data_IF_190796265839
#
_entry.id   IF_190796265839
#
_cell.length_a   1.000
_cell.length_b   1.000
_cell.length_c   1.000
_cell.angle_alpha   90.00
_cell.angle_beta   90.00
_cell.angle_gamma   90.00
#
_symmetry.space_group_name_H-M   'P 1'
#
loop_
_entity.id
_entity.type
_entity.pdbx_description
1 polymer ?
#
# COMPACT_ATOMS: atom_id res chain seq x y z
N UNK A 1 0.56 -2.16 6.35
CA UNK A 1 -0.64 -1.27 6.46
C UNK A 1 -0.62 -1.24 8.17
N UNK A 2 -1.36 -0.18 8.16
CA UNK A 2 -1.75 0.32 9.86
C UNK A 2 -3.13 0.85 9.82
N UNK A 3 -4.14 0.28 9.25
CA UNK A 3 -5.22 1.62 9.39
C UNK A 3 -6.49 0.79 9.59
N UNK A 4 -6.21 -0.96 8.90
CA UNK A 4 -6.92 -2.36 9.71
C UNK A 4 -7.00 -2.21 11.21
N UNK A 5 -5.43 -2.35 11.36
CA UNK A 5 -5.28 -2.62 13.03
C UNK A 5 -4.06 -1.32 13.50
N UNK A 6 -3.97 -0.74 14.56
CA UNK A 6 -2.83 0.78 14.22
C UNK A 6 -2.06 -0.41 15.71
N UNK A 7 -1.03 0.16 14.70
CA UNK A 7 0.52 -0.10 15.06
C UNK A 7 1.50 1.02 15.93
N UNK A 8 2.15 0.85 16.85
CA UNK A 8 2.81 1.81 17.96
C UNK A 8 4.03 2.14 17.18
N UNK A 9 4.68 3.23 16.75
CA UNK A 9 5.85 3.69 16.71
C UNK A 9 6.70 2.89 17.19
N UNK A 10 7.45 1.94 17.93
CA UNK A 10 8.09 0.78 18.43
C UNK A 10 8.06 -0.48 17.33
N UNK A 11 6.88 -0.70 16.74
CA UNK A 11 6.55 -1.41 16.14
C UNK A 11 6.91 -1.05 14.99
N UNK A 12 6.79 -0.10 14.11
CA UNK A 12 7.21 0.68 13.00
C UNK A 12 8.64 0.58 12.72
N UNK A 13 9.33 1.54 13.80
CA UNK A 13 10.87 1.36 13.61
C UNK A 13 11.05 -0.27 14.10
N UNK A 14 11.04 -1.05 14.35
CA UNK A 14 10.92 -2.67 14.73
C UNK A 14 11.30 -3.22 13.31
N UNK A 15 10.27 -3.11 12.55
CA UNK A 15 9.59 -3.40 11.04
C UNK A 15 10.71 -2.77 10.14
N UNK A 16 11.35 -1.59 10.56
CA UNK A 16 11.83 -0.67 9.51
C UNK A 16 13.36 -1.24 9.78
N UNK A 17 13.89 -1.93 10.96
CA UNK A 17 15.10 -2.31 11.35
C UNK A 17 15.17 -3.83 10.47
N UNK A 18 14.30 -4.67 10.74
CA UNK A 18 13.94 -5.64 10.17
C UNK A 18 14.43 -5.77 8.41
N UNK A 19 13.59 -4.68 8.03
CA UNK A 19 13.67 -4.26 6.79
C UNK A 19 15.49 -3.91 5.72
N UNK A 20 15.64 -3.23 6.73
CA UNK A 20 17.04 -2.71 6.55
C UNK A 20 18.19 -4.18 6.63
N UNK A 21 18.09 -4.83 7.78
CA UNK A 21 18.80 -6.26 7.79
C UNK A 21 18.34 -7.53 6.71
N UNK A 22 17.54 -6.87 5.90
CA UNK A 22 17.08 -7.73 4.54
C UNK A 22 17.24 -6.73 3.55
N UNK A 23 17.88 -5.82 3.32
CA UNK A 23 18.07 -4.99 2.57
C UNK A 23 17.02 -4.55 1.31
N UNK A 24 15.79 -5.00 2.00
CA UNK A 24 15.04 -3.81 1.78
C UNK A 24 15.19 -1.97 1.81
N UNK A 25 14.86 -1.42 0.96
CA UNK A 25 14.80 -0.08 0.52
C UNK A 25 13.76 1.03 0.93
N UNK A 26 12.67 0.82 0.76
CA UNK A 26 11.26 0.73 0.49
C UNK A 26 10.41 0.37 2.17
N UNK A 27 9.95 1.31 2.99
CA UNK A 27 8.42 1.62 3.59
C UNK A 27 7.80 1.76 3.50
N UNK A 28 6.45 0.94 2.22
CA UNK A 28 5.84 1.68 1.83
C UNK A 28 4.44 1.40 3.04
N UNK A 29 4.51 2.50 3.82
CA UNK A 29 3.67 3.22 4.70
C UNK A 29 1.81 3.56 3.92
N UNK A 30 1.13 2.56 4.02
CA UNK A 30 -0.24 2.37 3.79
C UNK A 30 -0.87 3.22 5.30
N UNK A 31 -0.89 4.10 5.66
CA UNK A 31 -1.00 4.86 6.72
C UNK A 31 -2.93 5.19 7.21
N UNK A 32 -3.66 5.30 6.25
CA UNK A 32 -5.50 5.56 7.06
C UNK A 32 -5.76 4.86 5.58
N UNK A 33 -7.25 4.18 5.91
CA UNK A 33 -8.36 3.34 5.30
C UNK A 33 -9.63 3.19 6.06
N UNK A 34 -10.25 2.39 5.02
CA UNK A 34 -11.97 2.87 5.43
C UNK A 34 -11.99 2.61 7.16
N UNK A 35 -11.46 1.61 7.68
CA UNK A 35 -11.47 1.54 9.57
C UNK A 35 -11.20 2.69 10.49
N UNK A 36 -9.66 2.69 9.52
CA UNK A 36 -9.20 4.55 10.71
C UNK A 36 -8.41 5.19 9.60
N UNK A 37 -8.39 6.95 10.70
CA UNK A 37 -7.60 7.88 10.01
C UNK A 37 -6.69 7.92 11.27
N UNK A 38 -5.50 7.41 11.68
CA UNK A 38 -4.31 7.74 12.63
C UNK A 38 -3.68 8.72 12.11
N UNK A 39 -3.62 9.16 11.40
CA UNK A 39 -2.71 10.43 10.66
C UNK A 39 -3.41 11.53 11.82
N UNK A 40 -2.75 11.73 12.85
CA UNK A 40 -3.37 13.84 13.51
C UNK A 40 -2.60 14.55 12.35
N UNK A 41 -3.32 14.98 11.07
CA UNK A 41 -2.94 15.90 10.75
C UNK A 41 -3.22 16.94 11.08
N UNK A 42 -1.93 18.37 11.06
CA UNK A 42 -2.38 19.54 11.57
C UNK A 42 -3.36 20.21 10.63
N UNK A 43 -2.98 20.44 9.60
CA UNK A 43 -3.46 21.22 8.20
C UNK A 43 -4.84 20.76 8.35
N UNK A 44 -6.14 19.50 8.53
CA UNK A 44 -6.99 19.74 8.54
C UNK A 44 -7.73 18.06 9.37
N UNK A 45 -7.37 18.50 11.22
CA UNK A 45 -7.23 17.97 12.29
C UNK A 45 -8.54 17.05 12.01
N UNK A 46 -9.91 17.81 12.22
CA UNK A 46 -11.02 16.50 12.02
C UNK A 46 -11.09 15.47 11.70
N UNK A 47 -10.28 14.90 10.38
CA UNK A 47 -10.08 13.82 9.93
C UNK A 47 -9.20 13.11 10.78
N UNK A 48 -8.91 13.24 12.04
CA UNK A 48 -8.24 12.54 13.02
C UNK A 48 -9.23 11.80 14.21
N UNK A 49 -10.76 12.57 13.70
CA UNK A 49 -11.47 11.69 14.51
C UNK A 49 -12.10 10.37 13.87
N UNK A 50 -11.41 10.03 12.79
CA UNK A 50 -11.62 8.96 11.80
C UNK A 50 -10.98 7.89 12.32
N UNK A 51 -9.76 8.15 13.48
CA UNK A 51 -8.72 7.04 14.29
C UNK A 51 -9.90 6.25 15.28
N UNK A 52 -9.26 4.85 15.24
CA UNK A 52 -10.25 3.79 16.45
C UNK A 52 -10.21 4.73 17.95
N UNK A 53 -9.55 5.68 18.11
CA UNK A 53 -9.34 6.16 19.13
C UNK A 53 -8.16 7.36 19.50
N UNK A 54 -8.40 8.34 20.24
CA UNK A 54 -7.19 9.26 20.28
C UNK A 54 -5.94 8.95 20.47
N UNK A 55 -5.61 7.44 21.82
CA UNK A 55 -4.72 6.61 21.46
C UNK A 55 -4.59 6.05 20.19
N UNK A 56 -4.73 6.03 19.60
CA UNK A 56 -4.43 5.46 18.08
C UNK A 56 -4.13 6.71 16.95
N UNK A 57 -3.19 7.41 17.29
CA UNK A 57 -3.18 8.15 16.33
C UNK A 57 -1.45 8.36 16.27
N UNK A 58 -1.01 8.59 14.76
CA UNK A 58 0.37 9.41 15.00
C UNK A 58 0.65 10.64 14.97
N UNK A 59 1.17 11.06 15.76
CA UNK A 59 1.58 12.94 15.86
C UNK A 59 2.44 13.19 14.91
N UNK A 60 2.42 14.71 14.31
CA UNK A 60 3.21 14.75 13.55
C UNK A 60 4.98 14.78 13.94
N UNK A 61 4.89 14.67 15.26
CA UNK A 61 6.29 14.29 15.84
C UNK A 61 6.48 12.95 15.54
N UNK A 62 5.63 12.31 15.76
CA UNK A 62 5.53 10.44 15.44
C UNK A 62 6.19 10.04 13.42
N UNK A 63 5.30 11.10 13.14
CA UNK A 63 5.61 10.71 11.80
C UNK A 63 7.53 11.14 11.09
N UNK A 64 7.66 12.62 11.49
CA UNK A 64 8.66 12.73 11.88
C UNK A 64 10.03 11.77 11.88
N UNK A 65 9.69 11.09 13.26
CA UNK A 65 10.83 10.29 14.22
C UNK A 65 10.71 9.23 13.09
N UNK A 66 9.65 8.23 12.46
CA UNK A 66 9.64 7.60 11.65
C UNK A 66 10.42 7.86 10.70
N UNK A 67 10.42 8.77 9.60
CA UNK A 67 11.01 9.07 8.83
C UNK A 67 12.38 9.49 8.73
N UNK A 68 12.50 9.99 10.19
CA UNK A 68 14.25 9.97 10.58
C UNK A 68 14.54 8.66 10.70
N UNK A 69 14.04 8.06 11.18
CA UNK A 69 14.51 6.70 11.51
C UNK A 69 14.84 5.76 10.63
N UNK A 70 13.56 6.38 9.41
CA UNK A 70 14.19 5.23 8.06
C UNK A 70 15.26 5.75 7.16
N UNK A 71 15.41 7.15 7.08
CA UNK A 71 16.68 7.68 6.71
C UNK A 71 18.07 6.96 7.24
N UNK A 72 17.72 7.46 8.51
CA UNK A 72 18.98 6.34 9.44
C UNK A 72 19.60 4.88 9.11
N UNK A 73 18.17 4.12 8.50
CA UNK A 73 18.29 2.78 7.68
C UNK A 73 18.69 2.26 6.66
N UNK A 74 18.57 3.93 5.95
CA UNK A 74 18.57 3.55 4.28
C UNK A 74 17.28 3.30 3.70
N UNK A 75 16.41 3.25 4.85
CA UNK A 75 14.69 3.04 4.54
C UNK A 75 14.19 4.38 4.14
N UNK A 76 13.34 4.46 2.48
CA UNK A 76 12.93 5.33 2.36
C UNK A 76 11.37 4.90 2.59
N UNK A 77 10.94 6.21 3.09
CA UNK A 77 9.19 6.30 3.77
C UNK A 77 8.00 6.52 2.56
N UNK A 78 7.80 5.34 2.15
CA UNK A 78 6.72 6.11 0.75
C UNK A 78 5.09 5.92 1.36
N UNK A 79 4.65 7.60 1.63
CA UNK A 79 3.44 7.16 1.92
C UNK A 79 2.56 6.96 0.81
N UNK A 80 1.58 6.82 1.46
CA UNK A 80 -0.13 6.12 0.70
C UNK A 80 -1.07 6.77 1.70
N UNK A 81 -1.53 7.58 0.82
CA UNK A 81 -2.60 8.61 0.84
C UNK A 81 -4.47 7.99 -0.32
N UNK A 82 -4.74 6.91 0.30
CA UNK A 82 -5.50 5.61 -0.84
C UNK A 82 -7.17 6.58 -1.39
N UNK A 83 -7.24 6.91 -2.17
CA UNK A 83 -8.58 8.02 -2.77
C UNK A 83 -8.80 7.54 -4.41
N UNK A 84 -9.82 7.47 -4.72
CA UNK A 84 -10.96 7.60 -3.78
C UNK A 84 -12.32 6.75 -3.33
N UNK A 85 -11.53 6.12 -3.26
CA UNK A 85 -11.92 4.25 -2.52
C UNK A 85 -11.38 4.09 -0.84
N UNK A 86 -11.62 3.71 -0.04
CA UNK A 86 -10.96 3.48 1.26
C UNK A 86 -11.07 4.40 2.07
N UNK A 87 -12.27 5.47 1.87
CA UNK A 87 -12.10 6.38 2.82
C UNK A 87 -13.46 6.66 4.01
N UNK A 88 -13.72 5.66 4.20
CA UNK A 88 -14.47 5.85 5.44
C UNK A 88 -14.56 6.51 6.59
N UNK A 89 -13.38 6.34 6.91
CA UNK A 89 -12.69 6.67 8.05
C UNK A 89 -12.57 8.30 8.11
N UNK A 90 -12.60 8.59 6.71
CA UNK A 90 -12.40 10.62 6.59
C UNK A 90 -13.88 11.16 6.58
N UNK A 91 -14.72 10.47 6.67
CA UNK A 91 -16.06 10.31 6.54
C UNK A 91 -16.60 10.83 8.07
N UNK A 92 -15.93 10.14 9.24
CA UNK A 92 -16.08 10.29 10.56
C UNK A 92 -15.76 11.74 11.10
N UNK A 93 -14.53 12.30 10.63
CA UNK A 93 -14.10 13.65 10.51
C UNK A 93 -14.85 14.54 9.70
N UNK A 94 -15.37 14.28 8.70
CA UNK A 94 -15.70 15.46 7.85
C UNK A 94 -16.56 14.62 6.64
N UNK A 95 -17.87 14.28 7.35
CA UNK A 95 -18.96 14.06 7.01
C UNK A 95 -19.26 14.12 5.30
N UNK A 96 -18.99 15.67 4.98
CA UNK A 96 -19.52 15.98 3.41
C UNK A 96 -18.16 14.91 2.35
N UNK A 97 -17.15 14.55 2.94
CA UNK A 97 -16.26 13.97 2.47
C UNK A 97 -17.06 13.08 1.14
N UNK A 98 -17.96 11.82 1.50
CA UNK A 98 -18.68 10.66 1.23
C UNK A 98 -19.33 11.31 0.58
N UNK A 99 -19.95 9.98 -0.50
CA UNK A 99 -21.09 10.37 -1.49
C UNK A 99 -21.88 9.40 -0.60
N UNK A 100 -23.38 10.25 -0.79
CA UNK A 100 -24.59 9.30 -0.58
C UNK A 100 -24.77 8.26 -1.37
N UNK A 101 -24.90 7.04 -0.79
CA UNK A 101 -25.24 5.86 -1.38
C UNK A 101 -26.86 5.32 -1.39
N UNK A 102 -27.23 4.77 -2.50
CA UNK A 102 -28.55 4.36 -2.49
C UNK A 102 -28.66 2.88 -3.29
N UNK A 103 -29.27 2.06 -2.64
CA UNK A 103 -30.11 0.55 -3.72
C UNK A 103 -30.57 0.75 -4.46
N UNK A 104 -30.73 -0.53 -5.54
CA UNK A 104 -31.23 -0.20 -6.79
C UNK A 104 -32.66 0.57 -6.86
N UNK A 105 -33.09 0.44 -5.63
CA UNK A 105 -34.76 1.11 -5.23
C UNK A 105 -34.75 2.52 -4.80
N UNK A 106 -33.57 3.15 -4.86
CA UNK A 106 -33.72 3.94 -4.55
C UNK A 106 -33.49 4.75 -2.85
N UNK A 107 -33.14 3.54 -2.08
CA UNK A 107 -33.47 3.50 -0.23
C UNK A 107 -31.59 3.80 -0.53
N UNK A 108 -31.45 4.88 0.77
CA UNK A 108 -29.85 5.23 1.05
C UNK A 108 -29.88 4.15 2.10
N UNK A 109 -28.31 4.21 1.76
CA UNK A 109 -27.57 2.89 2.16
C UNK A 109 -26.32 3.80 2.94
N UNK A 110 -26.09 3.26 4.28
CA UNK A 110 -25.19 4.08 5.42
C UNK A 110 -23.19 3.39 4.67
N UNK A 111 -23.39 2.61 3.88
CA UNK A 111 -21.75 2.04 4.12
C UNK A 111 -21.37 2.63 2.64
N UNK A 112 -20.72 3.96 3.36
CA UNK A 112 -20.09 4.65 2.55
C UNK A 112 -19.09 4.70 2.58
N UNK A 113 -18.18 4.37 1.42
CA UNK A 113 -16.48 3.83 1.43
C UNK A 113 -16.06 5.08 -0.05
N UNK A 114 -16.62 5.35 -0.42
CA UNK A 114 -16.17 6.52 -1.40
C UNK A 114 -15.91 7.71 -1.30
N UNK A 115 -15.31 8.92 -2.18
CA UNK A 115 -15.65 10.05 -1.73
C UNK A 115 -17.01 10.90 -3.05
N UNK A 116 -17.30 12.04 -2.47
CA UNK A 116 -18.17 12.48 -3.45
C UNK A 116 -17.43 13.66 -4.16
N UNK A 117 -17.18 13.38 -5.23
CA UNK A 117 -17.10 14.26 -6.80
C UNK A 117 -17.30 15.48 -6.94
N UNK A 118 -18.80 15.64 -6.52
CA UNK A 118 -19.38 16.66 -6.65
C UNK A 118 -19.28 18.19 -5.69
N UNK A 119 -18.42 17.69 -4.06
CA UNK A 119 -18.17 17.90 -3.19
C UNK A 119 -17.32 19.12 -3.28
N UNK A 120 -16.89 19.61 -4.47
CA UNK A 120 -15.57 20.35 -4.79
C UNK A 120 -15.47 21.29 -3.99
N UNK A 121 -15.65 22.33 -3.65
CA UNK A 121 -14.86 23.07 -1.76
C UNK A 121 -14.35 22.09 -1.45
N UNK A 122 -15.25 21.67 -0.46
CA UNK A 122 -14.69 20.65 0.52
C UNK A 122 -13.62 19.74 0.08
N UNK A 123 -13.71 18.87 -0.68
CA UNK A 123 -13.30 17.68 -0.99
C UNK A 123 -11.53 18.35 -1.38
N UNK A 124 -11.31 19.36 -2.21
CA UNK A 124 -10.47 19.92 -2.93
C UNK A 124 -9.66 20.48 -1.92
N UNK A 125 -10.26 21.35 -1.12
CA UNK A 125 -9.03 22.03 0.07
C UNK A 125 -8.96 21.32 0.84
N UNK A 126 -9.54 20.07 0.87
CA UNK A 126 -9.34 19.31 2.45
C UNK A 126 -7.84 18.37 1.49
N UNK A 127 -8.14 18.01 0.17
CA UNK A 127 -7.05 17.26 -0.05
C UNK A 127 -5.89 18.03 -0.61
N UNK A 128 -5.76 18.94 -1.03
CA UNK A 128 -4.97 20.35 -1.24
C UNK A 128 -4.21 20.67 0.03
N UNK A 129 -4.78 20.79 1.26
CA UNK A 129 -4.26 20.92 2.66
C UNK A 129 -3.55 19.85 3.12
N UNK A 130 -4.17 18.71 2.98
CA UNK A 130 -3.56 17.03 3.13
C UNK A 130 -2.42 16.94 2.92
N UNK A 131 -2.56 16.83 1.24
CA UNK A 131 -1.11 16.39 0.49
C UNK A 131 -0.16 17.97 0.76
N UNK A 132 -0.24 18.74 1.15
CA UNK A 132 0.77 19.97 1.20
C UNK A 132 1.73 19.44 2.63
N UNK A 133 0.99 19.06 3.57
CA UNK A 133 1.56 18.72 5.03
C UNK A 133 2.12 17.06 4.50
N UNK A 134 1.45 16.31 3.83
CA UNK A 134 2.40 15.27 3.19
C UNK A 134 3.69 15.36 2.68
N UNK A 135 3.14 16.37 2.08
CA UNK A 135 4.93 16.66 0.99
C UNK A 135 5.93 17.31 2.02
N UNK A 136 5.27 17.97 2.85
CA UNK A 136 6.38 18.50 3.82
C UNK A 136 6.88 17.84 4.23
N UNK A 137 6.17 16.67 5.32
CA UNK A 137 6.80 15.70 6.07
C UNK A 137 7.56 14.41 5.67
N UNK A 138 7.14 13.91 4.06
CA UNK A 138 7.80 13.19 3.31
C UNK A 138 8.74 13.16 2.38
N UNK A 139 10.27 13.45 2.42
CA UNK A 139 10.76 13.86 1.97
C UNK A 139 11.00 13.44 0.49
N UNK A 140 10.75 11.75 0.63
CA UNK A 140 10.39 10.79 -0.32
C UNK A 140 10.37 11.53 -2.26
N UNK A 141 10.67 10.92 -2.98
CA UNK A 141 10.12 11.26 -4.23
C UNK A 141 8.62 10.79 -4.76
N UNK A 142 8.42 9.60 -4.43
CA UNK A 142 7.43 9.28 -4.32
C UNK A 142 6.48 8.76 -3.42
N UNK A 143 5.10 9.12 -4.27
CA UNK A 143 4.20 9.32 -3.36
C UNK A 143 2.92 8.51 -3.52
N UNK A 144 2.06 7.82 -2.95
CA UNK A 144 1.34 6.31 -3.81
C UNK A 144 -0.16 7.15 -3.22
N UNK A 145 -0.65 7.31 -4.71
CA UNK A 145 -2.17 7.58 -4.50
C UNK A 145 -3.68 6.55 -4.63
N UNK A 146 -3.26 5.16 -4.34
CA UNK A 146 -4.24 4.03 -3.95
C UNK A 146 -4.50 3.91 -5.35
N UNK A 147 -6.22 4.35 -5.58
CA UNK A 147 -6.89 4.27 -5.99
C UNK A 147 -7.49 3.12 -6.99
N UNK A 148 -7.04 2.38 -5.84
CA UNK A 148 -7.85 0.33 -6.19
C UNK A 148 -8.94 0.05 -5.53
N UNK A 149 -9.99 -0.58 -5.95
CA UNK A 149 -11.19 -1.39 -5.27
C UNK A 149 -12.37 0.04 -5.62
N UNK A 150 -12.09 0.86 -5.79
CA UNK A 150 -13.29 1.54 -6.04
C UNK A 150 -14.57 1.42 -6.64
N UNK A 151 -14.55 0.35 -7.72
CA UNK A 151 -15.80 -0.62 -8.45
C UNK A 151 -16.56 -1.42 -6.95
N UNK A 152 -16.10 -1.30 -5.98
CA UNK A 152 -16.96 -1.72 -4.79
C UNK A 152 -18.48 -0.98 -4.47
N UNK A 153 -17.90 0.16 -4.86
CA UNK A 153 -18.81 1.14 -3.86
C UNK A 153 -19.54 2.21 -5.13
N UNK A 154 -19.48 2.11 -6.04
CA UNK A 154 -19.46 2.90 -7.79
C UNK A 154 -21.15 2.78 -7.89
N UNK A 155 -21.31 1.53 -7.81
CA UNK A 155 -22.95 1.19 -8.41
C UNK A 155 -23.67 1.69 -7.33
N UNK A 156 -23.82 1.88 -5.74
CA UNK A 156 -24.69 2.40 -4.83
C UNK A 156 -24.56 3.88 -4.47
N UNK A 157 -22.90 3.99 -4.36
CA UNK A 157 -22.68 5.67 -4.17
C UNK A 157 -22.09 6.40 -5.24
N UNK A 158 -22.17 5.88 -6.71
CA UNK A 158 -22.19 6.84 -7.83
C UNK A 158 -22.95 6.34 -8.75
N UNK A 159 -23.38 5.33 -9.50
CA UNK A 159 -24.34 5.24 -10.16
C UNK A 159 -26.08 5.71 -9.91
N UNK A 160 -26.25 4.94 -8.42
CA UNK A 160 -27.68 5.50 -7.85
C UNK A 160 -27.78 6.47 -7.30
N UNK A 161 -26.57 7.20 -7.33
CA UNK A 161 -26.90 8.73 -6.61
C UNK A 161 -26.64 10.01 -7.52
N UNK A 162 -28.18 10.54 -7.53
CA UNK A 162 -28.74 11.71 -8.65
C UNK A 162 -27.72 12.98 -8.58
N UNK A 163 -26.81 13.06 -7.53
CA UNK A 163 -26.21 14.27 -7.91
C UNK A 163 -24.84 14.21 -8.03
N UNK A 164 -24.48 13.24 -8.31
CA UNK A 164 -23.23 12.15 -9.38
C UNK A 164 -23.55 12.10 -10.52
N UNK A 165 -24.72 11.16 -10.91
CA UNK A 165 -25.47 11.03 -12.19
C UNK A 165 -25.65 12.60 -12.80
N UNK A 166 -26.31 13.44 -12.05
CA UNK A 166 -26.20 15.07 -13.01
C UNK A 166 -24.68 15.20 -13.18
N UNK A 167 -23.63 15.17 -12.16
CA UNK A 167 -22.63 15.64 -12.72
C UNK A 167 -21.81 14.95 -13.46
N UNK A 168 -22.07 13.67 -14.07
CA UNK A 168 -21.63 12.99 -14.72
C UNK A 168 -22.44 13.49 -16.35
N UNK A 169 -22.99 13.73 -16.35
CA UNK A 169 -23.95 14.29 -17.76
C UNK A 169 -23.43 15.63 -17.91
N UNK A 170 -23.31 16.38 -16.84
CA UNK A 170 -22.60 18.08 -16.91
C UNK A 170 -21.47 17.46 -18.08
N UNK A 171 -20.26 16.94 -17.72
CA UNK A 171 -19.24 16.86 -17.69
C UNK A 171 -18.81 15.81 -19.05
N UNK A 172 -19.75 15.32 -19.27
CA UNK A 172 -19.42 14.07 -20.19
C UNK A 172 -18.74 12.95 -19.97
N UNK A 173 -19.08 12.74 -19.25
CA UNK A 173 -18.72 11.16 -18.20
C UNK A 173 -19.55 10.22 -18.48
N UNK A 174 -19.53 8.84 -19.24
CA UNK A 174 -20.46 7.97 -19.53
C UNK A 174 -20.15 6.76 -18.50
N UNK A 175 -19.29 6.89 -17.49
CA UNK A 175 -19.21 5.37 -16.84
C UNK A 175 -18.04 5.73 -15.62
N UNK A 176 -18.60 5.26 -14.61
CA UNK A 176 -17.99 5.14 -13.10
C UNK A 176 -16.50 5.15 -13.64
N UNK A 177 -15.73 4.40 -14.05
CA UNK A 177 -14.39 4.23 -14.49
C UNK A 177 -13.90 5.58 -15.06
N UNK A 178 -14.43 5.86 -16.08
CA UNK A 178 -14.33 7.23 -16.37
C UNK A 178 -14.36 8.60 -15.21
N UNK A 179 -14.81 8.58 -14.45
CA UNK A 179 -15.50 9.44 -13.61
C UNK A 179 -14.27 9.46 -12.33
N UNK A 180 -13.82 8.12 -12.35
CA UNK A 180 -12.81 7.31 -11.38
C UNK A 180 -11.22 8.27 -11.97
N UNK A 181 -11.51 8.06 -13.18
CA UNK A 181 -10.05 9.06 -14.34
C UNK A 181 -10.46 10.36 -13.85
N UNK A 182 -11.34 10.80 -13.98
CA UNK A 182 -11.51 12.29 -14.11
C UNK A 182 -10.77 13.08 -12.69
N UNK A 183 -11.25 11.98 -11.51
CA UNK A 183 -11.28 12.21 -10.41
C UNK A 183 -9.23 12.25 -10.00
N UNK A 184 -8.83 11.34 -10.81
CA UNK A 184 -7.45 11.05 -10.46
C UNK A 184 -6.85 11.76 -11.12
N UNK A 185 -7.25 12.76 -12.42
CA UNK A 185 -6.74 13.69 -13.25
C UNK A 185 -6.55 14.99 -12.82
N UNK A 186 -8.01 15.14 -11.62
CA UNK A 186 -7.86 16.24 -11.21
C UNK A 186 -6.72 17.06 -9.88
N UNK A 187 -6.63 15.19 -9.11
CA UNK A 187 -6.11 15.12 -8.13
C UNK A 187 -4.41 15.42 -8.58
N UNK A 188 -4.00 14.85 -9.36
CA UNK A 188 -2.94 14.75 -10.13
C UNK A 188 -2.52 16.41 -10.15
N UNK A 189 -3.62 17.00 -11.47
CA UNK A 189 -3.48 18.58 -11.60
C UNK A 189 -3.00 19.37 -10.46
N UNK A 190 -4.29 18.87 -9.42
CA UNK A 190 -4.10 20.03 -8.28
C UNK A 190 -2.28 19.67 -7.72
N UNK A 191 -2.20 18.48 -7.44
CA UNK A 191 -0.99 18.08 -6.58
C UNK A 191 0.45 19.03 -7.45
N UNK A 192 0.19 18.54 -8.61
CA UNK A 192 1.11 19.59 -9.50
C UNK A 192 1.56 20.83 -9.36
N UNK A 193 0.44 21.66 -9.07
CA UNK A 193 0.61 22.57 -8.76
C UNK A 193 0.93 23.00 -7.93
N UNK A 194 1.11 21.83 -6.65
CA UNK A 194 2.05 22.24 -5.42
C UNK A 194 3.47 22.50 -5.61
N UNK A 195 3.69 23.49 -4.83
CA UNK A 195 5.58 23.71 -4.92
C UNK A 195 6.72 22.59 -4.80
N UNK A 196 5.69 21.72 -3.84
CA UNK A 196 6.56 20.38 -3.97
C UNK A 196 6.16 19.12 -4.21
N UNK A 197 4.88 19.43 -4.70
CA UNK A 197 4.53 18.85 -5.84
C UNK A 197 4.44 17.74 -6.71
N UNK A 198 5.05 19.09 -7.76
CA UNK A 198 5.64 18.79 -9.06
C UNK A 198 7.14 18.56 -9.11
N UNK A 199 7.45 17.66 -8.40
CA UNK A 199 9.14 17.50 -8.06
C UNK A 199 8.72 15.95 -7.66
N UNK A 200 7.19 15.44 -7.23
CA UNK A 200 7.09 14.41 -6.57
C UNK A 200 6.38 13.00 -8.46
N UNK A 201 6.94 11.79 -7.99
CA UNK A 201 6.16 10.55 -9.05
C UNK A 201 5.28 9.90 -8.18
N UNK A 202 4.22 9.54 -9.21
CA UNK A 202 3.10 9.65 -8.40
C UNK A 202 2.78 7.72 -8.78
N UNK A 203 2.63 6.99 -7.69
CA UNK A 203 2.16 5.69 -7.69
C UNK A 203 0.71 5.63 -7.55
N UNK A 204 -0.17 4.43 -8.14
CA UNK A 204 -0.93 3.99 -8.50
C UNK A 204 -1.26 2.46 -8.55
N UNK A 205 -2.49 1.63 -7.49
CA UNK A 205 -2.76 0.66 -7.81
C UNK A 205 -3.35 0.48 -9.43
N UNK A 206 -3.42 -0.88 -9.72
CA UNK A 206 -3.45 -1.13 -11.14
C UNK A 206 -5.01 -1.10 -11.89
N UNK A 207 -5.93 -0.47 -11.33
CA UNK A 207 -7.33 -0.42 -11.56
C UNK A 207 -7.49 0.54 -12.88
N UNK A 208 -7.28 1.67 -12.94
CA UNK A 208 -7.27 2.45 -13.61
C UNK A 208 -6.42 2.03 -15.40
N UNK A 209 -5.16 1.47 -14.97
CA UNK A 209 -4.76 0.58 -16.21
C UNK A 209 -5.23 0.14 -17.03
N UNK A 210 -6.19 -1.18 -16.17
CA UNK A 210 -6.78 -2.64 -16.42
C UNK A 210 -8.13 -1.50 -16.90
N UNK A 211 -8.64 -0.55 -16.66
CA UNK A 211 -9.71 -0.28 -17.37
C UNK A 211 -8.97 0.99 -18.82
N UNK A 212 -7.84 0.74 -19.06
CA UNK A 212 -7.38 1.46 -20.03
C UNK A 212 -7.22 3.21 -20.04
N UNK A 213 -7.19 3.65 -18.79
CA UNK A 213 -7.52 5.24 -18.34
C UNK A 213 -6.57 4.91 -17.40
N UNK A 214 -5.26 4.58 -16.78
CA UNK A 214 -4.25 5.17 -16.23
C UNK A 214 -3.29 6.46 -16.82
N UNK A 215 -2.93 7.71 -16.18
CA UNK A 215 -2.26 8.85 -16.65
C UNK A 215 -1.22 8.05 -16.98
N UNK A 216 -0.69 8.61 -18.51
CA UNK A 216 0.86 8.32 -18.84
C UNK A 216 2.39 8.47 -18.03
N UNK A 217 1.90 9.48 -17.08
CA UNK A 217 3.34 9.74 -16.48
C UNK A 217 3.47 9.06 -15.18
N UNK A 218 2.32 8.73 -14.53
CA UNK A 218 2.32 7.56 -13.70
C UNK A 218 3.17 6.06 -13.22
N UNK A 219 3.39 5.64 -12.13
CA UNK A 219 3.59 4.33 -11.79
C UNK A 219 2.80 3.09 -11.39
N UNK A 220 2.22 2.33 -11.79
CA UNK A 220 1.96 1.43 -11.71
C UNK A 220 2.27 0.42 -11.30
N UNK A 221 1.60 -0.04 -9.79
CA UNK A 221 1.48 -0.86 -9.24
C UNK A 221 0.45 -2.07 -9.44
N UNK A 222 1.45 -3.67 -9.84
CA UNK A 222 0.46 -4.93 -10.57
C UNK A 222 0.44 -5.76 -8.98
N UNK A 223 -0.73 -5.09 -8.63
CA UNK A 223 -1.08 -6.37 -7.02
C UNK A 223 -2.59 -7.56 -7.62
N UNK A 224 -2.95 -7.37 -8.90
CA UNK A 224 -3.88 -8.58 -8.94
C UNK A 224 -3.14 -9.67 -9.87
N UNK A 225 -3.96 -10.57 -10.03
CA UNK A 225 -3.77 -11.54 -10.82
C UNK A 225 -3.29 -13.11 -9.82
N UNK A 226 -4.31 -14.24 -10.27
CA UNK A 226 -4.10 -15.55 -9.25
C UNK A 226 -3.30 -16.31 -10.39
N UNK A 227 -2.58 -16.17 -10.61
CA UNK A 227 -1.71 -17.23 -11.74
C UNK A 227 -0.25 -16.34 -12.06
N UNK A 228 1.18 -16.91 -11.78
CA UNK A 228 2.35 -16.60 -12.40
C UNK A 228 2.06 -15.51 -13.22
N UNK A 229 1.40 -16.43 -14.57
CA UNK A 229 0.90 -16.37 -15.75
C UNK A 229 0.31 -15.04 -16.16
N UNK A 230 -0.93 -14.93 -15.49
CA UNK A 230 -1.59 -13.21 -15.06
C UNK A 230 -0.69 -12.37 -14.61
N UNK A 231 -0.10 -12.67 -13.75
CA UNK A 231 0.51 -11.72 -13.01
C UNK A 231 1.18 -11.05 -13.80
N UNK A 232 2.54 -12.27 -14.43
CA UNK A 232 3.55 -11.27 -15.56
C UNK A 232 2.63 -11.07 -16.83
N UNK A 233 1.28 -11.18 -17.40
CA UNK A 233 0.96 -10.29 -18.40
C UNK A 233 0.50 -9.05 -18.12
N UNK A 234 -0.03 -9.18 -16.72
CA UNK A 234 0.02 -7.66 -16.32
C UNK A 234 1.00 -6.45 -16.24
N UNK A 235 2.47 -7.10 -15.82
CA UNK A 235 3.56 -6.65 -15.75
C UNK A 235 4.04 -5.75 -17.17
N UNK A 236 3.88 -7.09 -18.36
CA UNK A 236 3.86 -7.27 -19.62
C UNK A 236 2.85 -6.13 -20.08
N UNK A 237 1.77 -6.06 -19.93
CA UNK A 237 0.93 -4.88 -20.56
C UNK A 237 1.21 -3.64 -19.92
N UNK A 238 1.81 -3.21 -18.91
CA UNK A 238 1.99 -1.71 -18.54
C UNK A 238 2.92 -1.71 -18.59
N UNK A 239 4.33 -2.31 -19.19
CA UNK A 239 5.34 -1.77 -19.47
C UNK A 239 5.41 -1.39 -21.42
N UNK A 240 4.27 -2.67 -21.52
CA UNK A 240 4.12 -2.52 -22.75
C UNK A 240 3.36 -1.27 -23.42
N UNK A 241 2.76 -0.43 -22.96
CA UNK A 241 2.19 0.74 -22.54
C UNK A 241 3.15 1.76 -22.36
N UNK A 242 4.46 1.52 -21.88
CA UNK A 242 5.45 2.65 -21.64
C UNK A 242 5.53 3.34 -20.28
N UNK A 243 4.37 2.59 -19.19
CA UNK A 243 4.49 3.00 -17.60
C UNK A 243 5.79 2.21 -17.12
N UNK A 244 6.11 2.73 -15.50
CA UNK A 244 7.17 2.09 -14.74
C UNK A 244 5.92 0.87 -14.15
N UNK A 245 6.62 0.03 -14.01
CA UNK A 245 5.95 -1.34 -13.21
C UNK A 245 6.40 -1.62 -12.02
N UNK A 246 5.76 -1.57 -11.11
CA UNK A 246 5.75 -2.48 -9.41
C UNK A 246 5.20 -3.62 -9.51
N UNK A 247 5.74 -4.80 -8.98
CA UNK A 247 4.82 -5.70 -8.35
C UNK A 247 4.99 -6.09 -7.15
N UNK A 248 3.60 -6.60 -6.58
CA UNK A 248 2.86 -6.65 -5.28
C UNK A 248 2.51 -8.09 -5.35
N UNK A 249 1.70 -8.78 -6.47
CA UNK A 249 0.75 -9.62 -6.78
C UNK A 249 0.87 -11.26 -5.95
N UNK A 250 2.35 -11.10 -6.53
CA UNK A 250 3.04 -12.55 -5.78
C UNK A 250 3.24 -12.78 -4.38
N UNK A 251 3.51 -11.82 -3.91
CA UNK A 251 3.90 -11.23 -2.49
C UNK A 251 3.07 -10.88 -1.57
N UNK A 252 1.85 -11.48 -1.83
CA UNK A 252 0.87 -11.15 -0.80
C UNK A 252 0.97 -12.22 0.94
N UNK A 253 1.23 -11.34 2.01
CA UNK A 253 2.04 -12.18 3.34
C UNK A 253 0.94 -11.85 4.05
N UNK A 254 -0.19 -11.48 3.76
CA UNK A 254 -1.63 -11.83 4.69
C UNK A 254 -1.89 -12.85 4.72
N UNK A 255 -2.48 -13.25 3.46
CA UNK A 255 -2.80 -14.54 2.86
C UNK A 255 -1.70 -15.78 3.28
N UNK A 256 -2.11 -16.53 4.51
CA UNK A 256 -1.65 -17.68 5.27
C UNK A 256 -1.84 -18.70 4.72
N UNK A 257 -0.78 -19.07 4.20
CA UNK A 257 -1.43 -20.65 3.24
C UNK A 257 -0.89 -21.81 4.35
N UNK A 258 -1.60 -22.73 4.64
CA UNK A 258 -1.60 -24.22 5.51
C UNK A 258 -0.31 -24.66 4.83
N UNK A 259 0.82 -24.18 4.97
CA UNK A 259 2.45 -24.70 4.58
C UNK A 259 3.21 -23.63 4.66
N UNK A 260 4.39 -23.96 4.73
CA UNK A 260 5.09 -22.87 4.44
C UNK A 260 5.68 -22.39 2.73
N UNK A 261 5.66 -21.26 2.38
CA UNK A 261 4.89 -20.38 1.62
C UNK A 261 6.50 -19.44 1.16
N UNK A 262 7.38 -19.45 1.69
CA UNK A 262 8.27 -19.08 1.49
C UNK A 262 8.97 -19.06 0.03
N UNK A 263 8.77 -20.11 -0.29
CA UNK A 263 9.19 -20.93 -1.90
C UNK A 263 8.96 -20.50 -2.44
N UNK A 264 7.22 -19.90 -2.58
CA UNK A 264 6.26 -19.49 -3.98
C UNK A 264 6.97 -17.94 -3.67
N UNK A 265 7.06 -17.45 -3.01
CA UNK A 265 6.84 -15.78 -2.96
C UNK A 265 8.62 -15.66 -3.42
N UNK A 266 9.72 -16.75 -3.24
CA UNK A 266 11.29 -16.93 -3.75
C UNK A 266 10.85 -17.00 -5.02
N UNK A 267 10.09 -17.93 -5.55
CA UNK A 267 10.38 -18.16 -7.42
C UNK A 267 9.68 -17.15 -8.10
N UNK A 268 8.92 -15.89 -7.38
CA UNK A 268 8.42 -14.75 -8.62
C UNK A 268 9.56 -14.26 -8.82
N UNK A 269 9.80 -13.85 -10.06
CA UNK A 269 10.57 -13.02 -10.88
C UNK A 269 9.27 -12.04 -11.16
N UNK A 270 9.73 -10.55 -11.26
CA UNK A 270 8.55 -9.59 -11.73
C UNK A 270 9.19 -9.38 -13.23
N UNK A 271 10.86 -9.98 -13.47
CA UNK A 271 11.31 -9.75 -15.15
C UNK A 271 10.95 -10.75 -16.18
N UNK A 272 10.30 -11.96 -15.78
CA UNK A 272 9.51 -13.00 -15.94
C UNK A 272 8.50 -13.43 -16.92
N UNK A 273 8.89 -12.36 -18.24
CA UNK A 273 8.30 -12.06 -19.41
C UNK A 273 8.69 -12.10 -20.07
N UNK A 274 7.86 -12.10 -21.40
CA UNK A 274 8.53 -12.58 -22.97
C UNK A 274 8.42 -10.53 -22.94
N UNK A 275 9.26 -10.03 -23.40
CA UNK A 275 9.34 -8.79 -23.51
C UNK A 275 10.97 -8.16 -23.57
N UNK A 276 11.00 -6.83 -24.68
CA UNK A 276 12.20 -6.42 -24.96
C UNK A 276 13.36 -6.20 -23.71
N UNK A 277 14.35 -5.95 -23.91
CA UNK A 277 15.28 -5.44 -23.08
C UNK A 277 15.13 -4.24 -22.41
N UNK A 278 14.70 -3.18 -23.22
CA UNK A 278 14.13 -1.52 -23.02
C UNK A 278 12.75 -2.10 -22.00
N UNK A 279 11.89 -2.72 -22.68
CA UNK A 279 10.76 -2.91 -21.62
C UNK A 279 11.11 -3.59 -20.50
N UNK A 280 11.59 -4.53 -20.37
CA UNK A 280 11.99 -5.15 -18.94
C UNK A 280 13.15 -4.31 -17.89
N UNK A 281 13.18 -2.83 -18.50
CA UNK A 281 13.94 -1.88 -17.58
C UNK A 281 12.67 -0.98 -16.85
N UNK A 282 11.59 -0.78 -17.62
CA UNK A 282 10.15 -0.44 -16.96
C UNK A 282 9.80 -1.27 -15.95
N UNK A 283 10.26 -2.40 -15.57
CA UNK A 283 10.15 -2.92 -13.74
C UNK A 283 11.25 -2.14 -12.81
N UNK A 284 10.53 -1.52 -12.04
CA UNK A 284 11.29 -0.60 -11.13
C UNK A 284 11.67 -1.58 -9.99
N UNK A 285 11.23 -2.78 -9.80
CA UNK A 285 11.11 -3.97 -8.67
C UNK A 285 9.83 -4.31 -7.88
N UNK A 286 9.81 -4.22 -6.66
CA UNK A 286 8.53 -4.61 -6.06
C UNK A 286 8.44 -4.87 -4.88
N UNK A 287 6.82 -5.00 -4.46
CA UNK A 287 7.06 -5.01 -2.66
C UNK A 287 6.12 -6.48 -2.29
N UNK A 288 6.69 -6.33 -0.81
CA UNK A 288 5.70 -7.64 -0.29
C UNK A 288 4.41 -6.70 0.96
N UNK A 289 3.22 -7.41 0.28
CA UNK A 289 2.25 -6.81 1.28
C UNK A 289 1.90 -7.67 2.44
N UNK A 290 1.64 -6.66 3.54
CA UNK A 290 1.25 -7.51 4.67
C UNK A 290 -0.22 -6.89 5.15
N UNK A 291 -1.11 -7.12 4.57
CA UNK A 291 -2.83 -6.68 4.96
C UNK A 291 -2.95 -6.69 6.16
N UNK A 292 -3.61 -5.80 6.82
CA UNK A 292 -3.74 -5.22 8.37
C UNK A 292 -4.91 -6.11 8.71
N UNK A 293 -5.68 -6.59 7.89
CA UNK A 293 -7.28 -7.29 8.57
C UNK A 293 -7.26 -8.43 9.55
N UNK A 294 -5.99 -8.60 9.38
CA UNK A 294 -5.53 -9.77 10.45
C UNK A 294 -4.50 -9.79 10.88
N UNK A 295 -3.48 -8.80 10.99
CA UNK A 295 -2.38 -8.41 11.02
C UNK A 295 -2.63 -7.45 12.24
N UNK A 296 -2.24 -7.44 13.91
CA UNK A 296 -1.44 -6.39 14.40
C UNK A 296 -0.35 -6.51 15.21
N UNK A 297 0.60 -5.86 15.75
CA UNK A 297 1.72 -6.14 17.09
C UNK A 297 1.22 -7.36 17.58
N UNK A 298 0.51 -8.44 17.87
CA UNK A 298 0.74 -9.53 18.35
C UNK A 298 1.27 -10.42 17.48
N UNK A 299 1.39 -10.89 16.35
CA UNK A 299 1.16 -11.90 15.29
C UNK A 299 2.28 -11.03 14.03
N UNK A 300 2.37 -9.34 13.33
CA UNK A 300 3.52 -8.69 12.87
C UNK A 300 4.32 -9.32 12.40
N UNK A 301 5.32 -9.56 13.73
CA UNK A 301 6.72 -9.67 13.04
C UNK A 301 6.59 -11.13 12.56
N UNK A 302 6.39 -11.94 13.26
CA UNK A 302 6.30 -13.67 12.92
C UNK A 302 5.96 -13.79 11.54
N UNK A 303 4.55 -13.31 10.89
CA UNK A 303 3.93 -13.26 10.18
C UNK A 303 4.80 -12.85 8.70
N UNK A 304 5.14 -11.72 8.89
CA UNK A 304 6.26 -11.10 8.25
C UNK A 304 7.63 -12.22 7.81
N UNK A 305 8.20 -12.13 8.44
CA UNK A 305 9.16 -12.94 8.95
C UNK A 305 9.59 -13.78 9.08
N UNK A 306 10.71 -14.73 8.32
CA UNK A 306 11.26 -14.89 7.28
C UNK A 306 10.53 -14.95 6.00
N UNK A 307 9.59 -15.05 6.07
CA UNK A 307 8.61 -14.81 4.73
C UNK A 307 9.22 -13.79 3.62
N UNK A 308 9.22 -12.70 4.12
CA UNK A 308 9.47 -11.20 3.28
C UNK A 308 10.64 -11.08 3.06
N UNK A 309 12.17 -12.41 3.83
CA UNK A 309 13.37 -12.48 3.87
C UNK A 309 13.61 -12.87 2.42
N UNK A 310 12.72 -13.70 1.57
CA UNK A 310 12.44 -14.39 0.22
C UNK A 310 12.58 -13.79 -0.44
N UNK A 311 11.38 -12.50 -0.27
CA UNK A 311 11.15 -11.32 -1.49
C UNK A 311 12.55 -10.58 -1.26
N UNK A 312 12.91 -10.03 -0.48
CA UNK A 312 14.61 -9.41 -0.35
C UNK A 312 15.03 -9.84 -1.40
N UNK A 313 15.76 -11.03 -0.75
CA UNK A 313 16.86 -11.89 -1.83
C UNK A 313 16.22 -11.99 -3.24
N UNK A 314 15.12 -12.16 -3.76
CA UNK A 314 14.63 -12.19 -5.03
C UNK A 314 14.91 -10.72 -5.64
N UNK A 315 14.71 -9.87 -4.89
CA UNK A 315 14.65 -7.81 -5.58
C UNK A 315 16.18 -7.76 -5.49
N UNK A 316 17.02 -8.58 -4.67
CA UNK A 316 18.57 -8.09 -4.56
C UNK A 316 19.45 -8.50 -5.30
N UNK A 317 19.18 -10.18 -5.37
CA UNK A 317 20.18 -10.86 -5.68
C UNK A 317 20.51 -11.26 -7.30
N UNK A 318 21.27 -11.61 -8.02
CA UNK A 318 21.49 -12.32 -9.06
C UNK A 318 21.06 -13.92 -8.73
N UNK A 319 20.15 -14.40 -9.51
CA UNK A 319 19.44 -15.81 -8.65
C UNK A 319 19.87 -16.64 -10.81
N UNK A 320 20.54 -17.65 -10.99
CA UNK A 320 20.95 -18.78 -11.71
C UNK A 320 19.87 -19.69 -11.67
N UNK A 321 19.25 -19.50 -13.54
CA UNK A 321 18.20 -20.37 -13.14
C UNK A 321 18.81 -21.93 -13.69
N UNK A 322 18.07 -23.27 -13.53
CA UNK A 322 17.13 -22.44 -12.36
C UNK A 322 17.19 -23.22 -10.62
N UNK A 323 16.09 -22.28 -10.18
CA UNK A 323 16.22 -21.80 -8.72
C UNK A 323 16.59 -23.65 -7.89
N UNK A 324 17.40 -23.59 -7.26
CA UNK A 324 17.60 -25.04 -6.73
C UNK A 324 17.34 -24.54 -5.01
N UNK A 325 15.60 -24.89 -4.70
CA UNK A 325 15.67 -24.19 -3.44
C UNK A 325 15.94 -25.02 -2.03
N UNK A 326 16.71 -26.22 -1.87
CA UNK A 326 17.14 -26.80 -1.16
C UNK A 326 18.98 -25.95 -0.98
N UNK A 327 19.11 -25.14 -1.53
CA UNK A 327 20.63 -24.38 -1.45
C UNK A 327 19.87 -22.80 -0.90
N UNK A 328 18.70 -22.49 -1.00
CA UNK A 328 17.88 -21.50 -0.67
C UNK A 328 18.03 -21.59 1.01
N UNK A 329 17.00 -22.68 1.08
CA UNK A 329 16.70 -22.61 2.80
C UNK A 329 17.64 -22.83 4.06
N UNK A 330 18.92 -22.92 3.65
CA UNK A 330 20.32 -22.83 4.37
C UNK A 330 20.27 -21.63 4.83
N UNK A 331 20.54 -20.89 4.12
CA UNK A 331 20.67 -19.29 4.33
C UNK A 331 19.27 -18.15 4.91
N UNK A 332 18.59 -18.58 4.52
CA UNK A 332 17.45 -18.04 4.98
C UNK A 332 17.19 -18.48 6.53
N UNK A 333 17.72 -20.03 6.63
CA UNK A 333 17.37 -20.05 8.69
C UNK A 333 18.22 -19.62 9.01
N UNK A 334 19.52 -19.50 8.39
CA UNK A 334 20.55 -18.25 9.10
C UNK A 334 20.24 -17.06 9.82
N UNK A 335 19.18 -16.64 8.13
CA UNK A 335 19.01 -15.58 8.90
C UNK A 335 17.62 -15.57 9.39
N UNK A 336 17.13 -16.14 9.78
CA UNK A 336 15.76 -16.47 10.88
C UNK A 336 16.58 -16.62 12.31
N UNK A 337 17.06 -17.37 12.42
CA UNK A 337 18.12 -17.58 13.43
C UNK A 337 18.85 -15.91 14.20
N UNK A 338 19.27 -15.33 13.02
CA UNK A 338 19.87 -13.85 13.14
C UNK A 338 18.70 -12.95 13.69
N UNK A 339 17.90 -13.15 13.18
CA UNK A 339 16.98 -12.34 13.59
C UNK A 339 15.91 -12.69 15.05
N UNK A 340 16.46 -13.52 15.18
CA UNK A 340 15.77 -14.10 16.79
C UNK A 340 16.74 -13.96 17.75
N UNK A 341 18.03 -14.18 17.44
CA UNK A 341 19.08 -13.77 18.07
C UNK A 341 19.23 -12.21 18.67
N UNK A 342 18.94 -11.45 17.75
CA UNK A 342 18.53 -9.91 17.68
C UNK A 342 17.32 -9.34 18.75
N UNK A 343 16.52 -10.61 18.95
CA UNK A 343 15.25 -10.18 19.84
C UNK A 343 14.30 -9.77 18.81
N UNK A 344 13.72 -9.87 17.48
CA UNK A 344 12.53 -10.53 16.57
C UNK A 344 12.04 -11.62 16.71
N UNK A 345 10.59 -11.49 16.66
CA UNK A 345 9.94 -13.13 17.20
C UNK A 345 9.78 -13.20 15.41
N UNK A 346 10.88 -13.75 14.53
CA UNK A 346 10.73 -14.34 13.45
C UNK A 346 9.83 -15.96 13.29
N UNK A 347 9.16 -15.89 12.41
CA UNK A 347 8.60 -17.88 12.70
C UNK A 347 9.40 -18.50 11.79
N UNK A 348 9.63 -19.53 12.55
CA UNK A 348 10.12 -20.87 11.56
C UNK A 348 9.40 -20.95 10.41
N UNK A 349 10.82 -21.01 9.51
CA UNK A 349 10.79 -20.80 8.09
C UNK A 349 10.48 -22.50 7.28
N UNK A 350 10.58 -23.25 7.89
CA UNK A 350 10.52 -24.82 7.28
C UNK A 350 10.61 -25.52 8.29
N UNK A 351 10.09 -27.11 8.29
CA UNK A 351 10.31 -28.24 8.86
C UNK A 351 10.88 -27.82 10.49
N UNK A 352 10.65 -28.94 11.73
CA UNK A 352 11.21 -29.14 12.81
C UNK A 352 12.53 -28.38 13.05
N UNK A 353 12.99 -27.63 13.76
CA UNK A 353 14.54 -26.98 13.63
C UNK A 353 14.62 -26.10 15.33
N UNK A 354 15.83 -25.57 15.56
CA UNK A 354 16.72 -24.93 16.44
C UNK A 354 17.81 -23.73 16.12
N UNK A 355 17.55 -22.59 17.09
CA UNK A 355 17.97 -21.47 16.70
C UNK A 355 19.13 -21.74 18.15
N UNK A 356 20.51 -21.57 17.88
CA UNK A 356 21.59 -21.69 18.94
C UNK A 356 21.25 -20.26 20.18
N UNK A 357 20.21 -19.12 19.73
CA UNK A 357 20.17 -17.96 20.57
C UNK A 357 18.24 -18.55 19.69
N UNK A 358 17.80 -18.80 20.94
CA UNK A 358 15.93 -18.62 20.57
C UNK A 358 15.62 -17.56 21.18
N UNK A 359 14.36 -16.86 20.22
CA UNK A 359 13.84 -15.88 20.36
C UNK A 359 12.81 -15.96 22.33
N UNK A 360 13.42 -15.18 23.10
CA UNK A 360 12.73 -15.15 24.12
C UNK A 360 11.75 -14.44 24.41
N UNK A 361 10.43 -14.55 24.72
CA UNK A 361 8.88 -14.11 24.68
C UNK A 361 9.56 -13.11 25.77
N UNK A 362 8.59 -12.00 25.73
CA UNK A 362 8.63 -11.69 27.13
C UNK A 362 7.22 -11.64 27.54
N UNK A 363 7.02 -12.20 28.44
CA UNK A 363 6.09 -12.76 29.07
C UNK A 363 5.74 -11.74 30.32
N UNK A 364 4.59 -11.49 31.12
CA UNK A 364 4.38 -9.81 32.04
C UNK A 364 4.42 -11.07 33.22
N UNK A 365 5.34 -11.98 33.53
CA UNK A 365 5.67 -12.41 35.04
C UNK A 365 7.27 -13.04 35.01
N UNK A 366 8.02 -12.73 33.92
CA UNK A 366 9.49 -12.45 33.81
C UNK A 366 9.84 -11.07 33.48
#
# INVERSE_FOLDING_TARGET
MHCRHFLSTDMLKAVIDLLAQNKFNVFHWHIVDSESFPYASKSVPELAKGAFSPKHQYSIQDIKDIVEFGRLHGIRILPEIDTPGHVASWGRGVPKLLARCFDDNGTETFDRNIFDVTQDAVLWDVLDALFKEVFELFPEKFVHLGADEAAFWTRECWENNPNISTFMQRYNINTTDELQQWYLTKLLSLLRNQKEGKKKKYIIWQELFDYGRAPEDVIVQVWKGSTPHTQMESIKNVTGAGHFALLSSCWYLDVQRGSVDWSQHYNCDPTSFVGSVVQKKLVLGGEAALWGEWVDESNLIPRLFPRASAVAERLWSFIEEPIEINKVWPRLYEMQCRMAARGFPAEPGNGPGFCENEYKAKLPWL
#
